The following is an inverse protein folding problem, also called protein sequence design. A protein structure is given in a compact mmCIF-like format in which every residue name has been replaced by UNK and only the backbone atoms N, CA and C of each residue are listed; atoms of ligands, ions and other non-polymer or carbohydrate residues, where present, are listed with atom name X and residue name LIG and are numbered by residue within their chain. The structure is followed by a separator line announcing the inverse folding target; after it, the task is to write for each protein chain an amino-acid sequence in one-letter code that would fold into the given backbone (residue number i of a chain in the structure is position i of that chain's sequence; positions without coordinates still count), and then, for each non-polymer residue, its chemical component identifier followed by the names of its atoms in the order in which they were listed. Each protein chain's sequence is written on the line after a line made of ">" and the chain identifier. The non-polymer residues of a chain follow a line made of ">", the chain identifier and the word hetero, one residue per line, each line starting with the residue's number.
data_IF_971090300508
#
_entry.id   IF_971090300508
#
_cell.length_a   1.000
_cell.length_b   1.000
_cell.length_c   1.000
_cell.angle_alpha   90.00
_cell.angle_beta   90.00
_cell.angle_gamma   90.00
#
_symmetry.space_group_name_H-M   'P 1'
#
loop_
_entity.id
_entity.type
_entity.pdbx_description
1 polymer ?
#
# COMPACT_ATOMS: atom_id res chain seq x y z
N UNK A 1 8.99 -52.32 20.82
CA UNK A 1 8.63 -51.18 21.68
C UNK A 1 9.77 -51.17 22.46
N UNK A 2 10.40 -49.72 21.81
CA UNK A 2 11.88 -49.53 22.10
C UNK A 2 12.15 -47.85 21.84
N UNK A 3 12.07 -47.25 22.44
CA UNK A 3 12.92 -45.61 22.52
C UNK A 3 11.71 -44.80 21.58
N UNK A 4 11.02 -44.12 22.13
CA UNK A 4 10.49 -43.34 21.42
C UNK A 4 11.33 -42.13 22.74
N UNK A 5 12.55 -41.83 22.52
CA UNK A 5 13.47 -40.67 22.98
C UNK A 5 12.93 -39.21 22.78
N UNK A 6 12.73 -38.28 23.05
CA UNK A 6 12.36 -37.25 22.74
C UNK A 6 12.79 -36.77 21.84
N UNK A 7 12.25 -36.74 20.76
CA UNK A 7 13.41 -35.66 19.55
C UNK A 7 13.55 -34.27 18.94
N UNK A 8 13.55 -34.06 20.99
CA UNK A 8 14.31 -32.45 21.06
C UNK A 8 15.40 -32.50 21.58
N UNK A 9 16.23 -33.35 21.76
CA UNK A 9 17.55 -33.46 22.21
C UNK A 9 18.82 -33.33 21.49
N UNK A 10 18.44 -32.78 20.26
CA UNK A 10 19.65 -32.45 19.28
C UNK A 10 19.66 -31.03 18.98
N UNK A 11 19.72 -30.20 19.84
CA UNK A 11 20.26 -28.95 19.67
C UNK A 11 20.95 -28.16 21.54
N UNK A 12 20.90 -29.22 21.89
CA UNK A 12 20.54 -29.11 23.50
C UNK A 12 21.81 -28.18 24.30
N UNK A 13 22.81 -27.84 23.75
CA UNK A 13 23.89 -26.89 23.84
C UNK A 13 23.96 -25.36 23.58
N UNK A 14 23.02 -24.95 23.49
CA UNK A 14 22.17 -23.65 23.10
C UNK A 14 21.77 -23.19 24.19
N UNK A 15 22.48 -22.40 24.88
CA UNK A 15 21.42 -21.59 26.16
C UNK A 15 20.07 -21.16 25.78
N UNK A 16 19.70 -20.84 24.52
CA UNK A 16 18.25 -20.72 23.86
C UNK A 16 17.72 -22.06 23.78
N UNK A 17 18.19 -22.74 23.18
CA UNK A 17 17.38 -24.34 22.92
C UNK A 17 17.00 -25.15 24.41
N UNK A 18 17.68 -24.97 25.05
CA UNK A 18 17.87 -25.46 26.42
C UNK A 18 16.77 -24.65 26.79
N UNK A 19 16.63 -23.22 27.40
CA UNK A 19 15.53 -22.76 27.75
C UNK A 19 14.40 -22.95 27.61
N UNK A 20 14.25 -23.10 25.90
CA UNK A 20 13.05 -23.74 25.59
C UNK A 20 12.25 -25.05 25.77
N UNK A 21 13.44 -25.56 25.71
CA UNK A 21 13.17 -27.52 26.20
C UNK A 21 13.04 -27.83 27.76
N UNK A 22 13.31 -26.42 28.53
CA UNK A 22 13.38 -26.12 30.17
C UNK A 22 11.61 -26.02 30.08
N UNK A 23 11.43 -24.90 29.55
CA UNK A 23 10.30 -24.53 29.09
C UNK A 23 9.23 -25.90 28.84
N UNK A 24 9.65 -26.71 27.78
CA UNK A 24 8.33 -27.83 27.33
C UNK A 24 8.45 -29.05 28.63
N UNK A 25 9.55 -28.84 28.92
CA UNK A 25 9.27 -29.94 30.09
C UNK A 25 8.15 -29.87 31.28
N UNK A 26 8.17 -28.72 31.80
CA UNK A 26 7.81 -27.84 32.21
C UNK A 26 6.20 -27.75 32.64
N UNK A 27 5.75 -27.25 30.63
CA UNK A 27 4.63 -27.35 30.27
C UNK A 27 3.38 -28.94 30.44
N UNK A 28 4.61 -30.36 29.74
CA UNK A 28 4.63 -31.48 29.42
C UNK A 28 4.12 -31.92 31.09
N UNK A 29 4.90 -31.63 32.42
CA UNK A 29 4.80 -31.73 33.36
C UNK A 29 3.54 -31.27 34.04
N UNK A 30 2.93 -30.34 33.86
CA UNK A 30 1.78 -29.55 34.16
C UNK A 30 0.22 -30.15 33.19
N UNK A 31 0.62 -31.01 32.34
CA UNK A 31 -0.33 -30.57 30.72
C UNK A 31 -1.26 -29.62 30.35
N UNK A 32 -0.50 -28.82 30.69
CA UNK A 32 -1.06 -27.59 30.45
C UNK A 32 -0.33 -26.98 29.10
N UNK A 33 -1.15 -26.83 28.27
CA UNK A 33 -0.71 -26.48 26.50
C UNK A 33 -1.95 -24.76 26.30
N UNK A 34 -0.47 -24.10 26.56
CA UNK A 34 -1.63 -22.65 25.97
C UNK A 34 -2.54 -22.73 24.63
N UNK A 35 -3.74 -22.15 25.73
CA UNK A 35 -4.98 -22.58 24.39
C UNK A 35 -4.82 -21.44 23.00
N UNK A 36 -5.05 -21.95 22.03
CA UNK A 36 -5.55 -21.63 20.76
C UNK A 36 -6.09 -19.74 20.90
N UNK A 37 -7.02 -20.21 22.19
CA UNK A 37 -7.90 -18.73 22.45
C UNK A 37 -6.84 -17.68 23.20
N UNK A 38 -5.97 -18.50 24.04
CA UNK A 38 -4.68 -18.03 24.88
C UNK A 38 -4.42 -16.56 23.76
N UNK A 39 -3.68 -17.34 22.60
CA UNK A 39 -2.83 -16.29 22.04
C UNK A 39 -3.82 -15.09 20.77
N UNK A 40 -5.01 -15.75 20.90
CA UNK A 40 -5.88 -14.71 20.53
C UNK A 40 -7.17 -14.38 20.74
N UNK A 41 -7.41 -13.28 21.81
CA UNK A 41 -8.40 -13.06 22.43
C UNK A 41 -9.68 -13.13 21.68
N UNK A 42 -11.37 -13.68 22.01
CA UNK A 42 -12.00 -13.60 21.28
C UNK A 42 -12.43 -12.19 21.44
N UNK A 43 -12.84 -11.45 20.04
CA UNK A 43 -13.62 -10.17 20.76
C UNK A 43 -14.82 -10.79 19.65
N UNK A 44 -16.00 -10.61 20.94
CA UNK A 44 -16.92 -10.94 20.36
C UNK A 44 -17.67 -10.82 19.02
N UNK A 45 -18.52 -12.08 18.75
CA UNK A 45 -18.75 -11.80 17.30
C UNK A 45 -17.45 -12.99 16.09
N UNK A 46 -16.32 -13.14 16.97
CA UNK A 46 -15.34 -13.55 16.16
C UNK A 46 -14.97 -15.44 16.53
N UNK A 47 -15.26 -15.52 17.87
CA UNK A 47 -15.03 -17.03 17.72
C UNK A 47 -15.49 -18.12 17.15
N UNK A 48 -16.90 -18.22 16.40
CA UNK A 48 -17.30 -19.40 16.45
C UNK A 48 -17.01 -20.04 14.58
N UNK A 49 -16.29 -19.19 13.99
CA UNK A 49 -15.37 -19.88 12.77
C UNK A 49 -14.08 -20.05 12.29
N UNK A 50 -13.57 -19.77 13.72
CA UNK A 50 -12.20 -19.43 13.38
C UNK A 50 -11.36 -20.66 13.91
N UNK A 51 -11.61 -22.14 14.35
CA UNK A 51 -10.91 -23.09 14.82
C UNK A 51 -11.00 -23.89 13.82
N UNK A 52 -12.32 -24.22 13.56
CA UNK A 52 -12.41 -25.14 11.76
C UNK A 52 -12.04 -25.20 10.94
N UNK A 53 -11.13 -24.15 10.78
CA UNK A 53 -10.92 -23.34 8.87
C UNK A 53 -9.62 -22.86 9.07
N UNK A 54 -8.71 -23.45 10.56
CA UNK A 54 -7.10 -22.48 10.56
C UNK A 54 -6.32 -22.57 9.91
N UNK A 55 -6.23 -22.20 8.79
CA UNK A 55 -5.49 -22.28 7.73
C UNK A 55 -3.57 -21.69 8.17
N UNK A 56 -3.65 -20.54 9.45
CA UNK A 56 -2.49 -20.77 10.16
C UNK A 56 -1.56 -21.64 10.25
N UNK A 57 -2.65 -23.00 11.10
CA UNK A 57 -2.23 -24.24 11.25
C UNK A 57 -2.55 -25.15 10.42
N UNK A 58 -1.97 -25.40 9.73
CA UNK A 58 -2.67 -26.72 9.04
C UNK A 58 -2.11 -28.01 9.11
N UNK A 59 -2.42 -29.00 10.24
CA UNK A 59 -1.78 -30.20 10.31
C UNK A 59 -2.52 -30.78 10.71
N UNK A 60 -2.27 -32.07 10.99
CA UNK A 60 -2.75 -33.83 11.49
C UNK A 60 -3.06 -33.68 12.58
N UNK A 61 -4.34 -34.47 13.12
CA UNK A 61 -4.60 -34.25 14.73
C UNK A 61 -3.08 -35.10 15.28
N UNK A 62 -2.36 -36.41 14.33
CA UNK A 62 -1.09 -36.42 15.28
C UNK A 62 -0.24 -35.75 15.33
N UNK A 63 -0.34 -34.80 14.70
CA UNK A 63 1.01 -33.89 14.83
C UNK A 63 0.71 -32.52 15.52
N UNK A 64 -0.53 -32.05 15.87
CA UNK A 64 -0.98 -31.10 16.15
C UNK A 64 -0.48 -30.30 17.61
N UNK A 65 -0.27 -30.90 18.20
CA UNK A 65 0.43 -30.87 19.49
C UNK A 65 1.70 -30.56 19.79
N UNK A 66 2.62 -30.88 18.55
CA UNK A 66 3.23 -30.33 18.42
C UNK A 66 3.92 -29.07 17.42
N UNK A 67 2.99 -29.01 16.57
CA UNK A 67 2.59 -27.74 15.60
C UNK A 67 2.40 -26.33 16.43
N UNK A 68 1.23 -26.72 17.80
CA UNK A 68 1.27 -25.62 18.37
C UNK A 68 2.67 -25.34 19.17
N UNK A 69 3.17 -25.94 20.01
CA UNK A 69 4.11 -26.31 20.47
C UNK A 69 5.39 -24.90 19.39
N UNK A 70 5.52 -25.30 18.56
CA UNK A 70 6.44 -25.18 17.59
C UNK A 70 6.48 -23.65 17.66
N UNK A 71 5.23 -23.16 17.39
CA UNK A 71 4.41 -21.49 17.55
C UNK A 71 4.34 -20.83 19.00
N UNK A 72 4.16 -21.83 19.72
CA UNK A 72 4.39 -21.01 20.91
C UNK A 72 5.78 -20.65 21.25
N UNK A 73 6.73 -21.61 21.61
CA UNK A 73 8.07 -21.35 21.44
C UNK A 73 8.42 -20.13 20.28
N UNK A 74 8.09 -19.79 18.72
CA UNK A 74 8.34 -19.06 17.86
C UNK A 74 7.96 -17.84 18.45
N UNK A 75 6.42 -17.75 18.74
CA UNK A 75 5.73 -16.54 19.17
C UNK A 75 6.29 -15.72 20.24
N UNK A 76 6.57 -16.52 21.27
CA UNK A 76 6.84 -16.59 22.60
C UNK A 76 8.68 -15.02 22.26
N UNK A 77 9.42 -15.71 21.40
CA UNK A 77 10.69 -15.56 21.19
C UNK A 77 10.99 -14.17 20.32
N UNK A 78 9.56 -13.85 19.09
CA UNK A 78 9.42 -13.33 18.30
C UNK A 78 8.96 -11.78 19.12
N UNK A 79 8.26 -12.08 20.21
CA UNK A 79 7.10 -11.20 21.47
C UNK A 79 8.67 -10.26 22.06
N UNK A 80 9.33 -11.39 22.80
CA UNK A 80 11.08 -10.93 23.69
C UNK A 80 11.45 -9.99 22.59
N UNK A 81 11.74 -10.04 21.64
CA UNK A 81 12.10 -9.06 20.12
C UNK A 81 11.10 -7.82 19.96
N UNK A 82 10.32 -7.79 20.33
CA UNK A 82 8.92 -6.35 20.20
C UNK A 82 7.67 -6.66 19.39
N UNK A 83 7.90 -7.89 18.80
CA UNK A 83 6.97 -8.17 17.63
C UNK A 83 5.48 -8.36 18.23
N UNK A 84 4.35 -7.22 18.29
CA UNK A 84 3.27 -7.91 18.56
C UNK A 84 2.78 -8.91 17.65
N UNK A 85 2.08 -9.87 18.12
CA UNK A 85 1.54 -10.87 17.15
C UNK A 85 -0.13 -10.66 17.18
N UNK A 86 -0.52 -10.77 16.18
CA UNK A 86 -2.11 -11.16 15.67
C UNK A 86 -2.38 -11.73 14.85
N UNK A 87 -3.70 -12.20 14.30
CA UNK A 87 -4.22 -12.95 13.67
C UNK A 87 -4.50 -12.02 12.40
N UNK A 88 -3.52 -12.91 11.06
CA UNK A 88 -4.00 -12.56 10.12
C UNK A 88 -5.07 -12.44 9.27
N UNK A 89 -5.63 -11.61 7.86
CA UNK A 89 -7.09 -11.94 7.69
C UNK A 89 -7.65 -14.00 7.43
N UNK A 90 -8.82 -13.31 7.78
CA UNK A 90 -9.37 -15.11 7.60
C UNK A 90 -8.46 -15.73 8.41
N UNK A 91 -7.69 -15.83 9.50
CA UNK A 91 -6.73 -16.80 10.32
C UNK A 91 -5.83 -17.62 9.38
N UNK A 92 -5.79 -17.21 7.99
CA UNK A 92 -4.52 -17.62 6.76
C UNK A 92 -3.27 -18.01 7.49
N UNK A 93 -2.72 -17.04 8.12
CA UNK A 93 -1.65 -16.43 8.83
C UNK A 93 -1.11 -15.92 10.20
N UNK A 94 -0.14 -16.05 10.61
CA UNK A 94 -0.04 -15.04 11.71
C UNK A 94 1.27 -13.80 11.02
N UNK A 95 0.99 -12.82 12.03
CA UNK A 95 1.27 -11.69 11.64
C UNK A 95 2.13 -11.39 12.87
N UNK A 96 3.48 -11.08 12.30
CA UNK A 96 4.44 -10.85 13.51
C UNK A 96 4.72 -8.88 12.79
N UNK A 97 4.23 -8.18 14.09
CA UNK A 97 4.46 -6.29 13.60
C UNK A 97 4.48 -6.19 14.40
N UNK A 98 5.60 -4.71 13.64
CA UNK A 98 6.73 -4.28 14.69
C UNK A 98 6.89 -2.80 13.81
N UNK A 99 7.42 -1.76 14.46
CA UNK A 99 7.55 -0.72 13.20
C UNK A 99 6.89 -0.46 12.29
N UNK A 100 5.07 -0.53 12.35
CA UNK A 100 4.51 -0.06 10.84
C UNK A 100 4.49 -1.78 10.13
N UNK A 101 5.70 -2.46 9.95
CA UNK A 101 5.86 -3.42 9.16
C UNK A 101 4.94 -4.51 9.88
N UNK A 102 5.26 -5.64 8.68
CA UNK A 102 4.66 -7.11 9.50
C UNK A 102 5.29 -7.90 8.26
N UNK A 103 5.45 -9.33 9.26
CA UNK A 103 6.03 -10.59 8.97
C UNK A 103 5.12 -11.52 8.89
N UNK A 104 4.81 -11.99 8.05
CA UNK A 104 3.76 -13.40 7.70
C UNK A 104 4.24 -14.68 8.00
N UNK A 105 4.12 -15.22 8.89
CA UNK A 105 4.25 -16.79 9.60
C UNK A 105 3.15 -17.83 8.92
N UNK A 106 3.24 -19.13 9.31
CA UNK A 106 2.61 -19.98 8.94
C UNK A 106 3.19 -21.38 8.86
N UNK A 107 1.89 -22.50 9.40
CA UNK A 107 2.97 -24.04 10.06
C UNK A 107 2.21 -24.52 9.34
N UNK A 108 2.36 -25.79 8.32
CA UNK A 108 2.12 -26.55 7.56
C UNK A 108 2.54 -28.03 7.57
N UNK A 109 1.58 -28.78 7.79
CA UNK A 109 2.05 -30.38 7.49
C UNK A 109 1.86 -30.50 6.04
N UNK A 110 3.40 -30.94 5.24
CA UNK A 110 3.13 -31.60 4.09
C UNK A 110 2.25 -32.79 4.11
N UNK A 111 1.08 -32.39 3.39
CA UNK A 111 0.12 -33.69 2.66
C UNK A 111 0.47 -34.67 1.57
N UNK A 112 0.24 -36.04 1.44
CA UNK A 112 0.08 -36.46 0.33
C UNK A 112 -1.30 -36.69 0.03
N UNK A 113 -1.39 -36.79 -1.49
CA UNK A 113 -2.79 -37.09 -1.83
C UNK A 113 -2.77 -38.46 -1.81
N UNK A 114 -3.82 -39.31 -1.38
CA UNK A 114 -4.20 -40.20 -1.48
C UNK A 114 -5.01 -41.34 -2.41
N UNK A 115 -3.98 -42.05 -3.19
CA UNK A 115 -4.79 -43.04 -3.91
C UNK A 115 -6.08 -44.42 -3.42
N UNK A 116 -5.72 -44.71 -2.57
CA UNK A 116 -6.37 -45.68 -1.56
C UNK A 116 -6.93 -45.37 -0.15
N UNK A 117 -7.88 -45.86 0.43
CA UNK A 117 -8.71 -44.92 1.16
C UNK A 117 -7.47 -45.79 2.60
N UNK A 118 -6.64 -44.77 3.11
CA UNK A 118 -6.27 -44.45 4.89
C UNK A 118 -6.94 -44.72 5.62
N UNK A 119 -7.51 -45.40 6.68
CA UNK A 119 -8.82 -45.67 7.73
C UNK A 119 -8.21 -44.78 8.56
N UNK A 120 -6.80 -43.95 8.74
CA UNK A 120 -6.35 -43.35 9.86
C UNK A 120 -6.57 -41.74 9.66
N UNK A 121 -8.39 -41.23 10.77
CA UNK A 121 -8.58 -40.36 10.16
C UNK A 121 -7.91 -39.27 11.09
N UNK A 122 -7.32 -39.71 11.93
CA UNK A 122 -6.10 -38.52 12.80
C UNK A 122 -4.95 -37.98 12.26
N UNK A 123 -4.83 -38.66 10.46
CA UNK A 123 -3.83 -38.10 10.11
C UNK A 123 -4.35 -37.11 8.79
N UNK A 124 -5.74 -37.32 8.46
CA UNK A 124 -6.07 -36.85 7.71
C UNK A 124 -6.11 -35.45 7.80
N UNK A 125 -5.40 -34.25 6.67
CA UNK A 125 -5.82 -32.78 6.00
C UNK A 125 -7.09 -32.68 5.34
N UNK A 126 -8.00 -32.98 5.01
CA UNK A 126 -9.25 -32.88 4.41
C UNK A 126 -9.03 -33.68 2.89
N UNK A 127 -10.09 -33.57 2.25
CA UNK A 127 -10.01 -33.59 1.02
C UNK A 127 -9.15 -34.86 0.12
N UNK A 128 -9.20 -35.92 1.11
CA UNK A 128 -7.82 -37.13 0.27
C UNK A 128 -7.06 -36.74 0.67
N UNK A 129 -6.45 -36.00 1.61
CA UNK A 129 -5.16 -35.64 1.62
C UNK A 129 -4.52 -36.25 3.38
N UNK A 130 -3.64 -36.72 3.07
CA UNK A 130 -2.97 -37.40 4.53
C UNK A 130 -1.45 -36.51 4.61
N UNK A 131 -1.53 -36.60 6.25
CA UNK A 131 -0.36 -35.81 6.86
C UNK A 131 0.60 -36.47 6.68
N UNK A 132 1.41 -36.18 6.19
CA UNK A 132 3.05 -37.22 6.23
C UNK A 132 3.72 -37.29 7.92
N UNK A 133 3.36 -36.52 8.70
CA UNK A 133 3.88 -35.94 10.15
C UNK A 133 5.42 -35.06 9.86
N UNK A 134 4.92 -34.66 8.62
CA UNK A 134 6.45 -33.26 8.32
C UNK A 134 6.07 -31.93 8.43
N UNK A 135 6.63 -31.21 9.80
CA UNK A 135 5.84 -29.73 9.35
C UNK A 135 7.00 -29.10 8.53
N UNK A 136 6.18 -27.91 8.49
CA UNK A 136 6.92 -27.02 7.61
C UNK A 136 6.44 -25.33 7.94
N UNK A 137 7.70 -24.54 8.73
CA UNK A 137 7.26 -23.40 9.08
C UNK A 137 7.37 -22.68 7.64
N UNK A 138 6.49 -21.80 7.35
CA UNK A 138 6.44 -20.92 6.25
C UNK A 138 6.52 -19.14 6.23
N UNK A 139 7.44 -18.69 5.99
CA UNK A 139 8.02 -16.91 6.48
C UNK A 139 7.22 -15.95 5.34
N UNK A 140 6.30 -15.12 4.83
CA UNK A 140 5.93 -14.82 3.96
C UNK A 140 5.46 -15.50 2.79
N UNK A 141 4.77 -16.80 2.92
CA UNK A 141 4.45 -17.89 2.03
C UNK A 141 3.29 -17.24 0.24
N UNK A 142 3.13 -15.86 0.76
CA UNK A 142 2.70 -14.65 -0.57
C UNK A 142 3.70 -14.13 -1.26
N UNK A 143 4.89 -14.14 -0.81
CA UNK A 143 6.03 -13.23 -1.46
C UNK A 143 7.11 -13.76 -2.18
N UNK A 144 7.53 -13.51 -2.91
CA UNK A 144 8.90 -13.87 -3.82
C UNK A 144 10.09 -14.32 -3.47
N UNK A 145 9.90 -14.58 -2.26
CA UNK A 145 11.38 -14.28 -1.28
C UNK A 145 10.89 -15.55 0.11
N UNK A 146 9.70 -15.79 0.37
CA UNK A 146 9.58 -17.68 1.07
C UNK A 146 10.53 -18.00 1.68
N UNK A 147 10.41 -17.94 3.08
CA UNK A 147 11.59 -19.01 3.87
C UNK A 147 10.58 -20.02 4.20
N UNK A 148 11.44 -21.02 4.29
CA UNK A 148 10.71 -22.33 4.56
C UNK A 148 11.77 -23.07 5.40
N UNK A 149 11.32 -23.71 6.76
CA UNK A 149 12.30 -24.29 7.52
C UNK A 149 11.38 -25.83 7.93
N UNK A 150 11.68 -26.68 6.95
CA UNK A 150 10.94 -27.97 7.38
C UNK A 150 12.10 -29.03 7.86
N UNK A 151 11.06 -29.97 8.69
CA UNK A 151 11.79 -30.95 9.60
C UNK A 151 12.53 -31.96 8.29
N UNK A 152 13.66 -32.42 8.72
CA UNK A 152 14.66 -33.52 7.61
C UNK A 152 15.29 -34.62 8.55
N UNK A 153 16.08 -35.18 7.90
CA UNK A 153 16.55 -36.80 8.65
C UNK A 153 17.57 -35.95 9.48
N UNK A 154 18.12 -34.73 9.86
CA UNK A 154 19.04 -34.36 10.65
C UNK A 154 18.68 -33.23 11.30
N UNK A 155 18.07 -32.38 10.68
CA UNK A 155 17.12 -31.40 11.57
C UNK A 155 15.78 -31.60 12.00
N UNK A 156 15.34 -31.12 13.10
CA UNK A 156 14.16 -30.51 13.19
C UNK A 156 13.48 -28.89 13.13
N UNK A 157 12.46 -28.88 13.14
CA UNK A 157 12.23 -27.24 13.26
C UNK A 157 12.69 -26.88 14.39
N UNK A 158 12.78 -27.04 15.40
CA UNK A 158 13.38 -26.33 17.00
C UNK A 158 14.68 -26.53 16.70
N UNK A 159 15.43 -26.90 15.80
CA UNK A 159 17.37 -26.89 15.87
C UNK A 159 17.48 -25.85 14.69
N UNK A 160 16.12 -24.83 14.32
CA UNK A 160 16.36 -24.40 13.55
C UNK A 160 15.99 -23.03 14.03
N UNK A 161 15.68 -22.71 15.76
CA UNK A 161 15.04 -21.61 15.82
C UNK A 161 15.91 -20.52 15.70
N UNK A 162 17.14 -20.06 15.83
CA UNK A 162 17.94 -19.22 15.73
C UNK A 162 17.63 -18.77 14.50
N UNK A 163 18.04 -19.81 13.54
CA UNK A 163 18.06 -19.47 11.92
C UNK A 163 16.21 -18.63 11.82
N UNK A 164 15.51 -19.62 12.31
CA UNK A 164 13.86 -18.49 11.69
C UNK A 164 13.93 -17.12 12.37
N UNK A 165 14.13 -17.07 13.76
CA UNK A 165 13.97 -15.99 14.41
C UNK A 165 15.18 -14.74 13.54
N UNK A 166 16.43 -15.63 13.09
CA UNK A 166 16.85 -14.65 11.88
C UNK A 166 16.64 -13.91 10.59
N UNK A 167 15.33 -14.93 10.38
CA UNK A 167 14.85 -14.87 9.23
C UNK A 167 13.24 -13.60 9.46
N UNK A 168 12.90 -13.39 10.46
CA UNK A 168 12.09 -13.49 10.52
C UNK A 168 13.13 -11.63 10.83
N UNK A 169 13.30 -11.12 11.64
CA UNK A 169 14.15 -10.12 11.91
C UNK A 169 14.49 -9.55 10.36
N UNK A 170 15.12 -10.10 9.31
CA UNK A 170 15.83 -9.73 7.99
C UNK A 170 14.45 -9.65 7.17
N UNK A 171 13.49 -10.55 7.05
CA UNK A 171 12.08 -10.16 6.77
C UNK A 171 11.95 -8.66 7.27
N UNK A 172 11.65 -8.80 8.56
CA UNK A 172 10.97 -7.47 9.04
C UNK A 172 12.06 -6.01 7.98
N UNK A 173 13.05 -6.11 8.52
CA UNK A 173 14.09 -4.93 8.05
C UNK A 173 14.09 -4.57 6.33
N UNK A 174 13.62 -6.00 5.94
CA UNK A 174 13.52 -4.96 4.01
C UNK A 174 11.83 -4.87 3.67
N UNK A 175 11.03 -4.87 4.90
CA UNK A 175 9.71 -4.75 4.83
C UNK A 175 9.70 -3.04 4.86
N UNK A 176 10.40 -2.79 6.13
CA UNK A 176 10.55 -1.54 6.74
C UNK A 176 11.21 -0.67 5.58
N UNK A 177 12.39 -0.80 5.00
CA UNK A 177 12.99 -0.44 4.09
C UNK A 177 12.07 0.10 2.80
N UNK A 178 11.11 -1.59 2.55
CA UNK A 178 10.48 -0.84 1.16
C UNK A 178 9.05 0.22 1.59
N UNK A 179 8.38 -0.37 2.47
CA UNK A 179 8.16 1.09 3.25
C UNK A 179 8.51 2.42 2.88
N UNK A 180 9.74 2.54 3.69
CA UNK A 180 9.98 3.89 3.70
C UNK A 180 10.39 4.12 1.65
N UNK A 181 10.46 3.49 1.11
CA UNK A 181 11.16 3.79 -0.24
C UNK A 181 9.62 3.94 -1.21
N UNK A 182 8.77 3.51 -0.61
CA UNK A 182 7.26 3.77 -0.62
C UNK A 182 6.50 5.31 -0.67
N UNK A 183 6.63 4.81 0.10
CA UNK A 183 6.79 6.91 1.26
C UNK A 183 7.48 7.74 0.33
N UNK A 184 8.13 7.78 -0.05
CA UNK A 184 9.73 8.41 -0.88
C UNK A 184 9.25 8.57 -2.50
N UNK A 185 8.33 7.48 -2.77
CA UNK A 185 8.31 7.46 -4.22
C UNK A 185 6.92 8.28 -4.33
N UNK A 186 5.82 8.41 -3.49
CA UNK A 186 4.67 8.67 -3.30
C UNK A 186 4.97 10.53 -3.13
N UNK A 187 5.93 10.57 -2.32
CA UNK A 187 6.02 12.09 -1.98
C UNK A 187 6.50 12.45 -3.32
N UNK A 188 7.22 11.82 -4.35
CA UNK A 188 7.68 12.23 -5.47
C UNK A 188 7.30 12.42 -6.93
N UNK A 189 5.95 11.34 -6.83
CA UNK A 189 4.96 11.55 -7.36
C UNK A 189 3.96 12.58 -7.33
N UNK A 190 3.44 13.24 -6.09
CA UNK A 190 3.08 14.53 -5.62
C UNK A 190 3.41 15.68 -6.10
N UNK A 191 5.10 15.60 -5.18
CA UNK A 191 5.54 17.19 -5.65
C UNK A 191 5.80 16.96 -7.19
N UNK A 192 6.18 16.30 -8.18
CA UNK A 192 6.49 16.58 -10.02
C UNK A 192 4.76 16.76 -10.17
N UNK A 193 3.47 16.12 -9.29
CA UNK A 193 2.21 16.68 -10.15
C UNK A 193 2.11 18.30 -9.89
N UNK A 194 2.17 18.56 -8.49
CA UNK A 194 2.14 19.89 -8.04
C UNK A 194 3.29 20.47 -9.03
N UNK A 195 4.38 20.26 -9.29
CA UNK A 195 5.07 21.19 -10.41
C UNK A 195 4.79 21.72 -12.18
N UNK A 196 4.02 20.24 -12.23
CA UNK A 196 3.67 20.40 -13.80
C UNK A 196 2.20 21.09 -13.60
N UNK A 197 1.25 21.01 -12.00
CA UNK A 197 0.15 22.45 -12.62
C UNK A 197 0.50 23.75 -12.30
N UNK A 198 1.63 24.08 -11.93
CA UNK A 198 1.90 25.34 -11.43
C UNK A 198 2.28 25.45 -12.68
N UNK A 199 3.21 25.04 -13.91
CA UNK A 199 4.06 25.35 -15.07
C UNK A 199 2.62 25.64 -16.18
N UNK A 200 1.63 24.41 -16.01
CA UNK A 200 0.37 24.38 -16.67
C UNK A 200 -0.14 25.84 -16.17
N UNK A 201 -0.96 26.45 -15.05
CA UNK A 201 -1.12 27.76 -14.89
C UNK A 201 -0.53 28.57 -15.08
N UNK A 202 0.36 28.81 -15.03
CA UNK A 202 1.84 29.84 -15.50
C UNK A 202 1.53 30.01 -17.03
N UNK A 203 1.30 28.54 -18.07
CA UNK A 203 1.41 28.76 -19.22
C UNK A 203 0.00 29.24 -19.95
N UNK A 204 -1.25 28.99 -19.05
CA UNK A 204 -2.55 29.40 -19.21
C UNK A 204 -2.22 30.93 -18.59
N UNK A 205 -1.35 31.19 -17.93
CA UNK A 205 -1.84 32.61 -17.55
C UNK A 205 -1.34 33.67 -18.64
N UNK A 206 0.13 32.97 -18.95
CA UNK A 206 0.61 34.09 -20.42
C UNK A 206 -0.15 33.86 -21.65
N UNK A 207 -1.01 32.81 -21.69
CA UNK A 207 -1.64 32.60 -22.79
C UNK A 207 -2.92 33.49 -22.55
N UNK A 208 -3.53 33.59 -21.59
CA UNK A 208 -4.71 34.76 -21.49
C UNK A 208 -4.38 36.17 -21.41
N UNK A 209 -3.36 36.37 -21.12
CA UNK A 209 -2.78 37.75 -21.00
C UNK A 209 -1.95 38.05 -22.29
N UNK A 210 -1.56 37.42 -23.37
CA UNK A 210 -1.21 37.15 -24.51
C UNK A 210 -3.08 37.25 -25.54
N UNK A 211 -3.79 37.22 -25.36
CA UNK A 211 -5.09 36.63 -26.05
C UNK A 211 -5.76 38.13 -25.24
N UNK A 212 -5.42 38.74 -24.18
CA UNK A 212 -6.49 39.75 -23.61
C UNK A 212 -5.51 41.25 -24.15
N UNK A 213 -3.96 40.80 -24.81
CA UNK A 213 -3.48 41.86 -25.50
C UNK A 213 -3.96 41.98 -27.35
N UNK A 214 -4.36 41.25 -27.54
CA UNK A 214 -4.52 40.76 -28.33
C UNK A 214 -5.94 41.26 -29.10
N UNK A 215 -6.43 41.01 -28.37
CA UNK A 215 -7.82 41.62 -28.57
C UNK A 215 -8.34 42.96 -27.87
N UNK A 216 -7.06 44.12 -27.31
CA UNK A 216 -7.04 45.11 -27.18
C UNK A 216 -6.74 45.92 -27.85
N UNK A 217 -5.49 45.34 -29.18
CA UNK A 217 -4.94 45.49 -30.03
C UNK A 217 -6.34 45.96 -30.72
N UNK A 218 -7.19 44.67 -30.86
CA UNK A 218 -7.72 44.74 -32.45
C UNK A 218 -8.95 45.63 -31.93
N UNK A 219 -9.35 46.10 -30.70
CA UNK A 219 -10.51 47.02 -30.26
C UNK A 219 -9.60 48.30 -30.60
N UNK A 220 -8.76 48.87 -30.61
CA UNK A 220 -8.13 50.34 -30.68
C UNK A 220 -7.86 50.37 -31.94
N UNK A 221 -7.60 49.06 -32.99
CA UNK A 221 -7.72 49.20 -34.76
C UNK A 221 -8.96 49.49 -35.09
N UNK A 222 -10.17 48.76 -34.99
CA UNK A 222 -11.44 48.58 -35.39
C UNK A 222 -11.68 50.57 -35.02
N UNK A 223 -11.47 50.80 -33.33
CA UNK A 223 -11.96 52.39 -33.30
C UNK A 223 -10.65 53.39 -34.26
N UNK A 224 -9.69 52.72 -34.78
CA UNK A 224 -8.99 54.24 -35.52
C UNK A 224 -9.22 53.67 -36.76
N UNK A 225 -10.19 52.57 -37.38
CA UNK A 225 -10.42 52.62 -38.98
C UNK A 225 -12.16 53.56 -38.99
N UNK A 226 -12.32 53.37 -37.63
CA UNK A 226 -13.93 54.23 -37.97
C UNK A 226 -13.39 55.54 -38.14
N UNK A 227 -12.31 56.43 -37.06
CA UNK A 227 -12.17 57.57 -36.88
C UNK A 227 -11.55 57.96 -38.25
N UNK A 228 -10.55 57.04 -39.07
CA UNK A 228 -10.05 57.28 -40.33
C UNK A 228 -11.40 57.36 -41.62
N UNK A 229 -11.75 56.44 -41.18
CA UNK A 229 -13.52 56.31 -42.23
C UNK A 229 -14.11 57.65 -42.12
N UNK A 230 -14.90 58.15 -40.89
CA UNK A 230 -15.45 59.36 -40.89
C UNK A 230 -14.34 60.71 -41.35
N UNK A 231 -12.86 60.69 -40.89
CA UNK A 231 -11.93 61.76 -41.10
C UNK A 231 -12.28 61.91 -43.32
N UNK A 232 -11.94 60.90 -43.25
CA UNK A 232 -11.79 60.57 -44.97
C UNK A 232 -13.54 61.38 -45.87
N UNK A 233 -14.40 60.88 -45.11
CA UNK A 233 -15.86 61.57 -45.29
C UNK A 233 -16.06 62.67 -45.17
N UNK A 234 -15.68 63.34 -43.90
CA UNK A 234 -15.12 64.82 -43.31
C UNK A 234 -14.85 65.57 -44.48
N UNK A 235 -13.40 64.92 -45.24
CA UNK A 235 -12.46 65.45 -46.53
C UNK A 235 -13.24 65.69 -47.65
N UNK A 236 -14.11 64.73 -47.95
CA UNK A 236 -14.63 64.50 -49.23
C UNK A 236 -16.34 65.37 -49.05
N UNK A 237 -16.82 65.34 -47.87
CA UNK A 237 -17.84 66.87 -48.04
C UNK A 237 -17.12 68.17 -48.09
N UNK A 238 -16.20 68.54 -46.97
CA UNK A 238 -15.70 69.61 -47.15
C UNK A 238 -14.70 70.23 -49.03
N UNK A 239 -14.70 69.18 -49.89
CA UNK A 239 -14.28 69.76 -50.85
C UNK A 239 -15.80 69.73 -52.10
N UNK A 240 -16.70 69.62 -51.65
CA UNK A 240 -18.33 69.75 -52.31
C UNK A 240 -19.03 68.55 -52.91
N UNK A 241 -18.60 67.66 -52.62
CA UNK A 241 -19.65 66.45 -52.17
C UNK A 241 -20.85 66.92 -51.69
N UNK A 242 -21.68 66.49 -52.13
CA UNK A 242 -23.41 66.48 -51.01
C UNK A 242 -23.35 65.49 -50.29
N UNK A 243 -23.36 65.95 -49.18
CA UNK A 243 -24.02 65.26 -47.86
C UNK A 243 -25.29 64.83 -47.95
N UNK A 244 -25.22 63.69 -47.44
CA UNK A 244 -27.18 62.62 -46.70
C UNK A 244 -27.32 63.55 -45.46
N UNK A 245 -28.59 63.52 -46.11
CA UNK A 245 -29.91 64.42 -45.07
C UNK A 245 -29.83 63.90 -43.38
N UNK A 246 -29.19 62.65 -42.97
CA UNK A 246 -28.83 62.21 -41.74
C UNK A 246 -27.30 62.18 -41.82
N UNK A 247 -26.44 62.58 -42.18
CA UNK A 247 -24.99 62.03 -42.06
C UNK A 247 -24.51 62.95 -40.47
N UNK A 248 -24.72 64.22 -40.22
CA UNK A 248 -24.02 64.58 -38.80
C UNK A 248 -24.42 63.25 -37.83
N UNK A 249 -25.81 62.95 -37.88
CA UNK A 249 -26.02 61.72 -36.31
C UNK A 249 -25.63 60.98 -37.02
N UNK A 250 -25.53 59.98 -38.01
CA UNK A 250 -24.19 58.95 -38.56
C UNK A 250 -22.94 59.33 -37.75
N UNK A 251 -22.26 60.57 -38.19
CA UNK A 251 -21.06 60.75 -37.85
C UNK A 251 -20.94 60.70 -36.28
N UNK A 252 -21.78 61.68 -35.19
CA UNK A 252 -21.62 61.60 -33.99
C UNK A 252 -21.95 60.08 -33.47
N UNK A 253 -22.65 59.04 -34.00
CA UNK A 253 -22.44 57.53 -33.73
C UNK A 253 -21.34 56.73 -33.68
N UNK A 254 -20.79 57.07 -35.12
CA UNK A 254 -19.91 56.47 -35.16
C UNK A 254 -18.78 57.13 -34.64
N UNK A 255 -18.36 58.27 -34.04
CA UNK A 255 -17.20 58.30 -32.98
C UNK A 255 -17.64 58.41 -31.81
N UNK A 256 -18.40 58.71 -31.41
CA UNK A 256 -18.96 58.09 -29.83
C UNK A 256 -18.58 56.11 -29.99
N UNK A 257 -19.22 55.84 -30.92
CA UNK A 257 -18.87 53.96 -30.95
C UNK A 257 -17.54 54.16 -30.90
N UNK A 258 -16.38 54.19 -31.57
CA UNK A 258 -14.96 54.52 -31.67
C UNK A 258 -14.19 54.75 -30.34
N UNK A 259 -15.20 55.90 -29.30
CA UNK A 259 -14.73 56.18 -28.73
C UNK A 259 -14.74 54.75 -27.18
N UNK A 260 -15.94 54.16 -27.68
CA UNK A 260 -16.56 53.38 -26.60
C UNK A 260 -15.68 51.88 -26.73
N UNK A 261 -15.10 51.75 -27.77
CA UNK A 261 -14.34 50.51 -28.50
C UNK A 261 -12.71 50.98 -28.43
N UNK A 262 -12.29 52.18 -28.06
CA UNK A 262 -10.73 52.54 -27.92
C UNK A 262 -10.36 51.85 -26.16
N UNK A 263 -9.39 50.91 -26.05
CA UNK A 263 -9.32 51.05 -24.80
C UNK A 263 -8.02 51.74 -24.58
N UNK A 264 -7.68 52.95 -25.03
CA UNK A 264 -6.67 53.59 -24.77
C UNK A 264 -6.90 54.80 -22.97
N UNK A 265 -7.69 55.12 -23.32
CA UNK A 265 -8.22 55.10 -21.67
C UNK A 265 -7.68 54.94 -20.60
N UNK A 266 -7.67 53.51 -20.46
CA UNK A 266 -7.38 52.64 -19.64
C UNK A 266 -6.05 52.68 -19.03
N UNK A 267 -5.43 52.93 -20.19
CA UNK A 267 -3.77 52.98 -20.02
C UNK A 267 -3.19 54.14 -19.85
N UNK A 268 -3.99 55.50 -19.57
CA UNK A 268 -3.72 56.56 -19.97
C UNK A 268 -3.70 57.07 -18.34
N UNK A 269 -2.67 57.70 -17.50
CA UNK A 269 -3.35 58.49 -16.64
C UNK A 269 -3.27 59.87 -17.24
N UNK A 270 -4.56 60.30 -16.62
CA UNK A 270 -4.66 62.18 -16.47
C UNK A 270 -3.14 62.96 -15.97
N UNK A 271 -2.88 63.84 -17.09
CA UNK A 271 -1.55 64.40 -16.41
C UNK A 271 -2.18 65.77 -15.30
N UNK A 272 -2.44 65.51 -13.72
CA UNK A 272 -2.69 66.51 -13.30
C UNK A 272 -1.82 67.73 -13.49
#
# INVERSE_FOLDING_TARGET
>A
MTKRRSSLARGASDPFVQRIAQRYAAMEATRRWVGWEEYFTTVGGAGTRRADSAEAVRCSESTRARALHILDVILFEVRARGFEVAMGYACSHIDLRRDRASVQIRLVELGRRETSADTDSSKHLGHGITGTGVLVLLIDEYSNAVRRFKDDERHNIFDRLPQIVEAVEARHANAVESLLLEHKRMAAVELARAEAAAQEEARQAKIRRRDALLTEAKRWSDADLIRRYVASLDARIGVGESSANDYQKWRALALETADELDPSAAHLSPKS
#
